data_IF_572902235093
#
_entry.id   IF_572902235093
#
_cell.length_a   1.000
_cell.length_b   1.000
_cell.length_c   1.000
_cell.angle_alpha   90.00
_cell.angle_beta   90.00
_cell.angle_gamma   90.00
#
_symmetry.space_group_name_H-M   'P 1'
#
loop_
_entity.id
_entity.type
_entity.pdbx_description
1 polymer ?
#
# COMPACT_ATOMS: atom_id res chain seq x y z
N UNK A 1 -6.10 -3.02 -11.24
CA UNK A 1 -7.07 -2.72 -12.34
C UNK A 1 -6.54 -4.30 -12.95
N UNK A 2 -6.16 -5.12 -13.73
CA UNK A 2 -6.13 -5.97 -14.10
C UNK A 2 -6.56 -7.17 -13.26
N UNK A 3 -6.10 -7.33 -11.93
CA UNK A 3 -7.24 -8.31 -11.36
C UNK A 3 -8.27 -7.73 -10.95
N UNK A 4 -9.16 -6.76 -10.92
CA UNK A 4 -10.22 -6.39 -10.66
C UNK A 4 -11.09 -7.03 -12.46
N UNK A 5 -10.71 -6.72 -13.57
CA UNK A 5 -11.15 -7.14 -14.56
C UNK A 5 -11.14 -8.45 -15.06
N UNK A 6 -9.87 -9.30 -14.46
CA UNK A 6 -9.96 -10.86 -13.90
C UNK A 6 -11.02 -11.82 -13.75
N UNK A 7 -11.36 -11.02 -12.55
CA UNK A 7 -12.32 -11.69 -11.12
C UNK A 7 -14.02 -11.08 -11.20
N UNK A 8 -14.24 -9.24 -11.78
CA UNK A 8 -15.30 -9.47 -11.68
C UNK A 8 -15.76 -8.52 -12.77
N UNK A 9 -14.52 -9.07 -14.51
CA UNK A 9 -15.61 -8.32 -15.50
C UNK A 9 -16.53 -9.32 -16.10
N UNK A 10 -17.14 -10.47 -15.54
CA UNK A 10 -18.21 -11.33 -16.09
C UNK A 10 -19.44 -11.07 -15.32
N UNK A 11 -19.73 -9.97 -14.25
CA UNK A 11 -19.99 -9.45 -13.63
C UNK A 11 -21.14 -8.14 -14.15
N UNK A 12 -20.38 -7.62 -14.48
CA UNK A 12 -20.38 -6.23 -14.80
C UNK A 12 -21.84 -5.99 -15.94
N UNK A 13 -22.12 -6.57 -16.56
CA UNK A 13 -23.19 -6.85 -17.22
C UNK A 13 -24.19 -6.72 -16.76
N UNK A 14 -24.47 -7.75 -15.88
CA UNK A 14 -25.86 -8.08 -14.50
C UNK A 14 -25.62 -7.43 -13.66
N UNK A 15 -24.92 -6.79 -13.15
CA UNK A 15 -24.42 -6.01 -11.83
C UNK A 15 -24.30 -4.53 -11.63
N UNK A 16 -23.82 -4.24 -13.11
CA UNK A 16 -23.32 -2.72 -12.89
C UNK A 16 -23.95 -1.78 -12.16
N UNK A 17 -25.08 -1.54 -11.67
CA UNK A 17 -25.94 -0.48 -11.15
C UNK A 17 -25.98 -0.91 -9.77
N UNK A 18 -25.21 -1.97 -8.74
CA UNK A 18 -24.85 -2.39 -7.56
C UNK A 18 -23.14 -2.22 -7.49
N UNK A 19 -22.39 -1.96 -7.83
CA UNK A 19 -21.17 -1.92 -8.07
C UNK A 19 -20.67 -0.16 -7.57
N UNK A 20 -19.57 -0.01 -7.21
CA UNK A 20 -19.14 1.43 -6.83
C UNK A 20 -18.51 1.37 -8.15
N UNK A 21 -18.37 3.10 -8.46
CA UNK A 21 -17.62 2.92 -9.56
C UNK A 21 -16.46 3.07 -9.97
N UNK A 22 -15.82 3.00 -8.33
CA UNK A 22 -14.44 2.63 -8.12
C UNK A 22 -14.18 1.44 -8.70
N UNK A 23 -14.79 0.44 -8.68
CA UNK A 23 -14.75 -1.08 -9.05
C UNK A 23 -14.68 -1.33 -10.09
N UNK A 24 -15.85 -0.25 -11.09
CA UNK A 24 -16.55 -0.57 -12.29
C UNK A 24 -15.53 0.26 -13.24
N UNK A 25 -14.71 1.54 -12.74
CA UNK A 25 -13.53 1.99 -13.40
C UNK A 25 -12.30 0.82 -13.16
N UNK A 26 -11.89 0.32 -12.30
CA UNK A 26 -10.76 -0.86 -12.36
C UNK A 26 -10.99 -1.80 -13.10
N UNK A 27 -12.22 -2.62 -13.32
CA UNK A 27 -12.43 -3.74 -14.41
C UNK A 27 -12.14 -2.67 -15.48
N UNK A 28 -12.76 -1.96 -16.25
CA UNK A 28 -12.49 -0.98 -17.60
C UNK A 28 -11.61 -0.67 -17.86
N UNK A 29 -10.87 -0.09 -16.55
CA UNK A 29 -9.18 0.05 -17.00
C UNK A 29 -8.20 -0.82 -17.18
N UNK A 30 -8.78 -2.30 -16.35
CA UNK A 30 -8.20 -3.63 -16.79
C UNK A 30 -8.07 -3.93 -17.75
N UNK A 31 -9.25 -4.01 -18.60
CA UNK A 31 -9.48 -4.32 -19.71
C UNK A 31 -9.07 -3.82 -21.15
N UNK A 32 -8.63 -2.69 -20.63
CA UNK A 32 -7.48 -1.55 -21.78
C UNK A 32 -6.23 -2.09 -21.74
N UNK A 33 -5.62 -3.12 -20.93
CA UNK A 33 -4.59 -3.35 -21.04
C UNK A 33 -4.15 -4.26 -21.67
N UNK A 34 -2.58 -4.11 -22.34
CA UNK A 34 -2.04 -4.84 -23.28
C UNK A 34 -1.16 -6.15 -22.46
N UNK A 35 -1.04 -7.43 -23.22
CA UNK A 35 -0.61 -8.59 -22.49
C UNK A 35 1.17 -7.84 -22.27
N UNK A 36 1.73 -7.05 -23.11
CA UNK A 36 3.22 -6.57 -23.08
C UNK A 36 3.24 -5.16 -22.03
N UNK A 37 2.73 -4.54 -21.74
CA UNK A 37 1.63 -3.28 -20.62
C UNK A 37 2.48 -4.61 -19.20
N UNK A 38 1.60 -5.62 -19.34
CA UNK A 38 2.03 -6.44 -18.18
C UNK A 38 2.82 -7.09 -18.05
N UNK A 39 3.66 -7.05 -18.93
CA UNK A 39 5.02 -8.04 -18.70
C UNK A 39 6.22 -6.92 -18.45
N UNK A 40 5.81 -5.62 -18.92
CA UNK A 40 7.05 -4.58 -18.79
C UNK A 40 6.48 -4.35 -17.05
N UNK A 41 5.55 -3.70 -16.83
CA UNK A 41 4.84 -4.10 -15.12
C UNK A 41 5.75 -4.81 -14.47
N UNK A 42 5.38 -6.38 -14.83
CA UNK A 42 6.36 -7.78 -13.88
C UNK A 42 7.77 -7.23 -14.01
N UNK A 43 8.68 -6.89 -14.93
CA UNK A 43 9.89 -6.63 -14.92
C UNK A 43 10.47 -5.58 -14.17
N UNK A 44 9.57 -4.50 -14.02
CA UNK A 44 9.70 -2.69 -13.05
C UNK A 44 9.41 -3.54 -11.63
N UNK A 45 8.53 -4.25 -11.20
CA UNK A 45 7.89 -4.92 -9.94
C UNK A 45 9.37 -6.32 -9.64
N UNK A 46 10.09 -6.75 -10.15
CA UNK A 46 11.05 -7.56 -9.96
C UNK A 46 11.77 -6.76 -9.63
N UNK A 47 12.42 -5.83 -10.53
CA UNK A 47 13.72 -5.14 -10.05
C UNK A 47 13.51 -3.93 -9.12
N UNK A 48 12.24 -3.51 -9.00
CA UNK A 48 12.21 -2.58 -7.47
C UNK A 48 12.02 -3.57 -6.52
N UNK A 49 11.49 -5.00 -6.01
CA UNK A 49 11.94 -6.40 -5.50
C UNK A 49 13.72 -6.40 -4.76
N UNK A 50 14.19 -6.45 -5.74
CA UNK A 50 15.48 -6.71 -5.60
C UNK A 50 16.56 -5.72 -5.00
N UNK A 51 15.66 -4.50 -5.83
CA UNK A 51 16.63 -2.75 -5.02
C UNK A 51 16.43 -2.90 -3.41
N UNK A 52 15.07 -3.38 -2.69
CA UNK A 52 14.50 -3.24 -1.70
C UNK A 52 15.01 -4.08 -0.67
N UNK A 53 14.98 -5.18 -1.13
CA UNK A 53 16.07 -6.49 -0.53
C UNK A 53 17.45 -6.30 -0.47
N UNK A 54 17.84 -5.54 -1.34
CA UNK A 54 19.04 -4.82 -1.63
C UNK A 54 19.57 -3.66 0.01
N UNK A 55 18.49 -3.17 -0.21
CA UNK A 55 18.51 -1.68 0.54
C UNK A 55 18.22 -2.33 2.40
N UNK A 56 17.25 -3.50 2.51
CA UNK A 56 17.09 -4.37 3.70
C UNK A 56 17.67 -4.95 4.05
N UNK A 57 19.16 -5.12 3.55
CA UNK A 57 20.23 -5.85 3.97
C UNK A 57 20.67 -5.49 4.90
N UNK A 58 20.69 -3.98 5.33
CA UNK A 58 21.62 -2.86 7.00
C UNK A 58 20.11 -2.48 7.64
N UNK A 59 19.37 -2.82 7.22
CA UNK A 59 18.11 -2.22 8.60
C UNK A 59 17.45 -3.94 8.76
N UNK A 60 16.93 -3.82 9.72
CA UNK A 60 15.83 -4.98 10.41
C UNK A 60 14.30 -4.59 10.30
N UNK A 61 14.17 -3.09 9.92
CA UNK A 61 13.02 -3.18 9.82
C UNK A 61 12.79 -1.51 8.94
N UNK A 62 11.84 -1.14 7.85
CA UNK A 62 11.56 0.35 7.46
C UNK A 62 10.13 0.61 8.05
N UNK A 63 10.10 2.18 8.92
CA UNK A 63 9.28 2.05 9.61
C UNK A 63 8.67 3.27 8.72
N UNK A 64 7.26 3.68 9.01
CA UNK A 64 6.55 4.63 8.09
C UNK A 64 5.00 4.74 8.50
N UNK A 65 4.65 6.14 7.66
CA UNK A 65 3.23 6.11 8.34
C UNK A 65 2.03 4.87 7.39
N UNK A 66 0.96 4.65 7.95
CA UNK A 66 0.07 3.50 7.08
C UNK A 66 -0.53 3.97 6.03
N UNK A 67 -0.82 5.44 6.50
CA UNK A 67 -1.57 6.33 5.13
C UNK A 67 -1.19 7.77 5.11
N UNK A 68 -1.53 8.31 4.01
CA UNK A 68 -0.68 9.53 3.84
C UNK A 68 -1.60 10.54 4.88
N UNK A 69 -2.61 10.70 5.19
CA UNK A 69 -3.51 11.30 6.09
C UNK A 69 -3.90 10.27 7.17
N UNK A 70 -4.49 11.47 8.71
CA UNK A 70 -5.55 10.42 9.13
C UNK A 70 -6.77 10.58 8.91
N UNK A 71 -7.45 9.65 9.40
CA UNK A 71 -8.84 9.09 8.97
C UNK A 71 -9.77 10.25 8.75
N UNK A 72 -10.51 10.68 7.69
CA UNK A 72 -11.10 11.70 7.41
C UNK A 72 -12.67 11.00 7.11
N UNK A 73 -13.71 12.54 7.01
CA UNK A 73 -15.66 11.76 6.96
C UNK A 73 -15.53 11.57 6.06
N UNK A 74 -16.77 10.20 6.52
CA UNK A 74 -17.42 8.94 6.07
C UNK A 74 -18.32 9.52 4.61
N UNK A 75 -18.60 10.91 4.54
CA UNK A 75 -19.03 11.47 3.48
C UNK A 75 -18.20 11.78 2.24
N UNK A 76 -16.94 11.57 2.20
CA UNK A 76 -15.94 11.55 1.97
C UNK A 76 -15.58 10.19 1.15
N UNK A 77 -15.68 9.95 -0.29
CA UNK A 77 -15.17 8.60 -1.20
C UNK A 77 -13.66 8.27 -0.91
N UNK A 78 -13.19 9.58 -1.10
CA UNK A 78 -11.41 9.73 -0.76
C UNK A 78 -10.93 11.29 -0.40
N UNK A 79 -10.01 11.09 -0.24
CA UNK A 79 -9.14 12.50 0.17
C UNK A 79 -8.77 13.37 -1.42
N UNK A 80 -9.42 14.13 -1.96
CA UNK A 80 -9.24 15.10 -3.41
C UNK A 80 -7.72 15.71 -2.52
N UNK A 81 -7.28 16.39 -1.86
CA UNK A 81 -6.17 17.12 -1.89
C UNK A 81 -5.11 16.85 -0.41
N UNK A 82 -3.88 16.04 -0.59
CA UNK A 82 -2.80 16.26 0.29
C UNK A 82 -1.74 17.24 0.10
N UNK A 83 -1.71 18.21 1.03
CA UNK A 83 0.33 19.02 1.00
C UNK A 83 0.06 19.75 -0.35
N UNK A 84 -1.13 20.23 -1.18
CA UNK A 84 -1.91 21.14 -1.90
C UNK A 84 -1.24 20.44 -3.36
N UNK A 85 -1.63 19.09 -3.27
CA UNK A 85 -1.40 18.12 -4.44
C UNK A 85 -2.95 17.47 -4.82
N UNK A 86 -3.12 17.53 -5.76
CA UNK A 86 -5.10 17.16 -6.37
C UNK A 86 -4.42 15.61 -6.37
N UNK A 87 -5.79 14.55 -6.01
CA UNK A 87 -5.32 13.30 -6.26
C UNK A 87 -6.74 13.05 -7.08
N UNK A 88 -6.22 12.99 -8.31
CA UNK A 88 -7.29 12.47 -9.20
C UNK A 88 -7.54 11.30 -9.28
N UNK A 89 -7.61 10.13 -8.53
CA UNK A 89 -7.96 9.11 -8.71
C UNK A 89 -7.86 8.56 -6.81
N UNK A 90 -8.76 7.76 -6.68
CA UNK A 90 -8.87 7.35 -4.99
C UNK A 90 -7.61 5.80 -4.96
N UNK A 91 -7.00 6.22 -5.63
CA UNK A 91 -4.87 5.24 -5.70
C UNK A 91 -4.76 6.25 -4.77
N UNK A 92 -4.34 7.65 -5.42
CA UNK A 92 -3.72 8.70 -5.13
C UNK A 92 -3.21 8.85 -3.66
N UNK A 93 -4.33 8.66 -3.19
CA UNK A 93 -3.91 9.08 -1.44
C UNK A 93 -3.92 7.92 -0.82
N UNK A 94 -3.79 6.62 -1.31
CA UNK A 94 -3.19 5.55 -0.59
C UNK A 94 -2.14 5.15 -1.01
N UNK A 95 -0.99 5.79 -1.74
CA UNK A 95 0.22 5.11 -2.00
C UNK A 95 1.22 4.60 -1.01
N UNK A 96 1.14 4.78 0.32
CA UNK A 96 1.97 4.89 1.42
C UNK A 96 1.65 3.23 1.52
N UNK A 97 0.28 2.91 1.44
CA UNK A 97 0.09 1.26 1.22
C UNK A 97 0.23 0.35 0.25
N UNK A 98 -0.26 0.90 -1.11
CA UNK A 98 0.39 -0.13 -1.87
C UNK A 98 1.80 0.31 -2.50
N UNK A 99 2.33 1.11 -2.48
CA UNK A 99 3.89 0.74 -2.78
C UNK A 99 4.24 -0.53 -2.36
N UNK A 100 4.37 -0.52 -0.34
CA UNK A 100 5.15 -1.61 0.61
C UNK A 100 4.45 -2.79 -0.31
N UNK A 101 3.20 -3.01 -0.49
CA UNK A 101 2.14 -4.31 -1.33
C UNK A 101 3.10 -4.45 -2.56
N UNK A 102 3.66 -3.47 -3.53
CA UNK A 102 4.02 -4.04 -4.74
C UNK A 102 5.59 -4.22 -3.90
N UNK A 103 6.24 -3.96 -3.22
CA UNK A 103 7.47 -4.79 -3.34
C UNK A 103 7.57 -5.93 -2.51
N UNK A 104 6.58 -6.50 -2.41
CA UNK A 104 6.01 -8.17 -1.68
C UNK A 104 7.05 -8.08 -0.31
N UNK A 105 7.51 -7.09 0.69
CA UNK A 105 7.86 -7.17 1.72
C UNK A 105 6.84 -7.46 2.90
N UNK A 106 7.53 -8.25 3.64
CA UNK A 106 5.99 -8.43 4.99
C UNK A 106 6.01 -7.21 5.63
N UNK A 107 4.23 -7.02 5.95
CA UNK A 107 4.17 -5.58 6.33
C UNK A 107 3.27 -6.09 7.67
N UNK A 108 3.44 -5.12 8.67
CA UNK A 108 2.43 -5.09 9.81
C UNK A 108 2.20 -3.49 10.18
N UNK A 109 1.04 -3.09 9.97
CA UNK A 109 0.34 -1.84 11.04
C UNK A 109 -0.02 -1.72 12.47
N UNK A 110 1.03 -1.37 13.11
CA UNK A 110 0.89 -1.40 14.99
C UNK A 110 0.38 0.66 15.54
N UNK A 111 -0.90 0.46 15.94
CA UNK A 111 -1.03 1.68 16.58
C UNK A 111 -0.13 2.61 16.90
N UNK A 112 0.36 4.21 16.96
CA UNK A 112 1.49 4.72 17.29
C UNK A 112 0.79 5.65 17.96
N UNK A 113 -0.30 6.36 18.01
CA UNK A 113 -1.17 7.11 19.36
C UNK A 113 -2.40 7.58 18.17
N UNK A 114 -2.50 8.83 18.35
CA UNK A 114 -4.23 9.06 18.11
C UNK A 114 -3.77 10.94 17.51
N UNK A 115 -4.63 11.37 16.89
CA UNK A 115 -4.27 12.74 16.07
C UNK A 115 -5.08 14.12 17.62
N UNK A 116 -5.09 15.10 17.30
CA UNK A 116 -5.54 16.05 18.48
C UNK A 116 -6.79 16.21 18.59
N UNK A 117 -7.43 15.43 17.63
CA UNK A 117 -9.11 15.22 17.80
C UNK A 117 -9.56 13.39 17.88
N UNK A 118 -8.55 12.77 18.78
CA UNK A 118 -8.00 11.89 19.26
C UNK A 118 -8.71 10.78 17.93
N UNK A 119 -8.53 11.18 16.69
CA UNK A 119 -8.56 9.67 15.51
C UNK A 119 -7.41 8.52 15.85
N UNK A 120 -7.50 7.25 15.76
CA UNK A 120 -5.99 6.66 15.66
C UNK A 120 -5.25 6.98 14.58
N UNK A 121 -4.27 6.72 14.92
CA UNK A 121 -3.02 6.93 13.68
C UNK A 121 -1.89 5.38 13.49
N UNK A 122 -1.81 5.35 12.60
CA UNK A 122 -0.92 3.45 12.60
C UNK A 122 0.51 3.99 11.93
N UNK A 123 1.48 3.35 12.75
CA UNK A 123 2.56 3.04 12.24
C UNK A 123 2.96 1.37 11.18
N UNK A 124 3.34 1.82 10.25
CA UNK A 124 3.86 0.35 9.42
C UNK A 124 5.27 -0.07 9.29
N UNK A 125 5.59 -1.18 9.40
CA UNK A 125 6.77 -1.80 9.77
C UNK A 125 6.79 -2.76 8.86
N UNK A 126 7.32 -2.55 8.19
CA UNK A 126 8.38 -3.62 6.71
C UNK A 126 9.41 -4.35 7.20
N UNK A 127 9.25 -5.67 7.11
CA UNK A 127 10.88 -6.50 7.10
C UNK A 127 11.12 -6.86 6.08
N UNK A 128 12.46 -8.15 6.39
CA UNK A 128 12.85 -8.50 5.12
C UNK A 128 12.26 -9.63 4.74
N UNK A 129 12.36 -10.14 3.47
CA UNK A 129 12.06 -10.90 2.66
C UNK A 129 11.92 -12.00 3.37
N UNK A 130 11.09 -12.87 3.29
CA UNK A 130 10.86 -13.82 4.30
C UNK A 130 11.12 -14.04 5.81
N UNK A 131 11.02 -13.34 6.42
CA UNK A 131 11.18 -12.85 7.81
C UNK A 131 9.62 -12.38 8.28
N UNK A 132 8.33 -13.33 7.82
CA UNK A 132 7.17 -12.78 8.63
C UNK A 132 7.19 -13.35 10.40
N UNK A 133 8.09 -13.74 10.69
CA UNK A 133 8.24 -13.88 12.14
C UNK A 133 8.86 -12.86 12.73
N UNK A 134 9.71 -12.26 12.21
CA UNK A 134 10.52 -10.74 12.56
C UNK A 134 9.26 -9.87 12.63
N UNK A 135 8.24 -9.59 11.85
CA UNK A 135 7.47 -8.64 11.80
C UNK A 135 6.98 -8.71 12.77
N UNK A 136 6.35 -10.09 13.07
CA UNK A 136 5.84 -10.14 14.42
C UNK A 136 6.17 -9.91 16.09
N UNK A 137 7.76 -10.17 15.97
CA UNK A 137 8.05 -10.13 17.18
C UNK A 137 9.13 -8.75 17.40
N UNK A 138 8.35 -7.72 17.09
CA UNK A 138 8.74 -6.21 17.42
C UNK A 138 8.54 -5.77 18.91
N UNK A 139 7.97 -6.64 19.68
CA UNK A 139 7.72 -7.11 21.22
C UNK A 139 8.57 -7.94 21.74
N UNK A 140 9.83 -8.47 20.65
CA UNK A 140 10.91 -9.56 21.97
C UNK A 140 12.07 -8.67 22.10
N UNK A 141 12.24 -8.74 23.35
CA UNK A 141 13.25 -7.93 23.76
C UNK A 141 14.76 -8.39 23.18
N UNK A 142 15.28 -9.87 22.63
CA UNK A 142 16.01 -10.11 22.47
C UNK A 142 16.63 -9.66 21.04
N UNK A 143 15.85 -9.31 20.04
CA UNK A 143 16.25 -8.91 18.85
C UNK A 143 16.68 -7.53 18.49
N UNK A 144 16.36 -6.34 19.19
CA UNK A 144 16.75 -5.34 19.18
C UNK A 144 17.90 -4.46 19.45
N UNK A 145 18.61 -5.04 18.03
CA UNK A 145 20.02 -4.99 18.25
C UNK A 145 20.74 -4.38 17.02
N UNK A 146 19.39 -3.37 15.90
CA UNK A 146 20.16 -2.46 15.25
C UNK A 146 18.73 -1.40 15.07
N UNK A 147 19.35 -0.19 15.20
CA UNK A 147 18.75 1.09 14.76
C UNK A 147 17.78 1.22 13.77
N UNK A 148 15.91 0.61 13.78
CA UNK A 148 15.44 0.80 13.17
C UNK A 148 15.34 2.34 11.95
N UNK A 149 15.71 2.49 10.89
CA UNK A 149 15.81 3.11 9.94
C UNK A 149 14.07 4.08 9.34
N UNK A 150 14.07 5.14 10.32
CA UNK A 150 12.69 5.91 10.05
C UNK A 150 12.55 6.94 8.72
N UNK A 151 12.61 6.58 7.49
CA UNK A 151 12.52 7.13 6.26
C UNK A 151 11.13 8.03 6.20
N UNK A 152 11.13 9.53 6.55
CA UNK A 152 10.09 10.19 6.32
C UNK A 152 10.01 10.29 4.68
N UNK A 153 8.51 9.45 4.33
CA UNK A 153 7.96 9.44 3.01
C UNK A 153 7.44 10.90 2.85
N UNK A 154 7.64 11.95 1.95
CA UNK A 154 7.54 13.27 1.84
C UNK A 154 6.81 12.95 0.56
#
# INVERSE_FOLDING_TARGET
AWYFELKLASLLPEHREEMKETVIWNIESGMKLSGPELGRAEVKRTALFHRVREFMKDYDFLALPVSQVPPFPLEHEYVLEINGMKMETYLDWMRSCYYISVTGQPAISVPSGFTNDGLPVGLQLVGQPTDDLGGGCVNSPEKVRRPSLICPIL
#
